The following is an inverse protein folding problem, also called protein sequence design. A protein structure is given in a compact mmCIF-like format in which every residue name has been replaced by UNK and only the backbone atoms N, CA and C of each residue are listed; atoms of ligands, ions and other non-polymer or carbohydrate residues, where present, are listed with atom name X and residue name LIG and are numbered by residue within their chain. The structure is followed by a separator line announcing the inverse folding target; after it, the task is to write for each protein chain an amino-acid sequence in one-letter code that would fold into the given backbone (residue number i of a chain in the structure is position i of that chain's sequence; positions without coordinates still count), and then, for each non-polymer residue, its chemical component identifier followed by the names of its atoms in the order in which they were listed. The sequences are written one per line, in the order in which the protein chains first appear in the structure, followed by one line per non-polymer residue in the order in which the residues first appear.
data_IF_654824545641
#
_entry.id   IF_654824545641
#
_cell.length_a   1.000
_cell.length_b   1.000
_cell.length_c   1.000
_cell.angle_alpha   90.00
_cell.angle_beta   90.00
_cell.angle_gamma   90.00
#
_symmetry.space_group_name_H-M   'P 1'
#
loop_
_entity.id
_entity.type
_entity.pdbx_description
1 polymer ?
#
# COMPACT_ATOMS: atom_id res chain seq x y z
N UNK A 1 6.06 7.31 21.68
CA UNK A 1 4.91 5.55 20.84
C UNK A 1 6.40 4.57 21.95
N UNK A 2 5.48 3.78 22.02
CA UNK A 2 5.99 2.80 21.91
C UNK A 2 7.63 1.98 21.11
N UNK A 3 7.83 1.35 21.63
CA UNK A 3 8.73 0.24 20.40
C UNK A 3 8.20 -0.64 19.98
N UNK A 4 7.15 -1.06 20.00
CA UNK A 4 6.46 -2.29 18.93
C UNK A 4 5.46 -1.53 17.90
N UNK A 5 4.77 -0.44 18.11
CA UNK A 5 4.48 0.77 17.29
C UNK A 5 5.40 0.90 16.37
N UNK A 6 6.51 1.58 16.89
CA UNK A 6 7.59 2.29 16.14
C UNK A 6 7.87 1.19 14.99
N UNK A 7 8.50 0.14 15.56
CA UNK A 7 8.69 -1.15 14.84
C UNK A 7 7.80 -1.22 13.58
N UNK A 8 6.32 -1.23 13.69
CA UNK A 8 5.37 -1.67 12.68
C UNK A 8 5.10 -0.83 12.24
N UNK A 9 5.38 0.14 12.20
CA UNK A 9 5.83 1.64 11.44
C UNK A 9 6.69 1.37 10.24
N UNK A 10 7.57 0.88 10.52
CA UNK A 10 8.92 0.49 9.76
C UNK A 10 8.71 -1.26 9.29
N UNK A 11 8.35 -1.77 9.26
CA UNK A 11 7.73 -2.68 8.72
C UNK A 11 6.54 -2.41 7.65
N UNK A 12 6.15 -1.81 8.24
CA UNK A 12 5.03 -1.33 6.61
C UNK A 12 5.40 -0.72 5.67
N UNK A 13 6.45 0.03 5.97
CA UNK A 13 7.28 1.08 5.31
C UNK A 13 8.20 -0.30 4.08
N UNK A 14 8.58 -1.22 4.67
CA UNK A 14 9.12 -2.02 4.07
C UNK A 14 8.46 -2.86 2.97
N UNK A 15 6.96 -3.21 3.71
CA UNK A 15 6.17 -3.83 3.04
C UNK A 15 5.88 -2.99 1.72
N UNK A 16 5.61 -1.50 1.87
CA UNK A 16 5.27 -0.75 0.35
C UNK A 16 6.82 -0.88 -0.62
N UNK A 17 7.95 -0.94 0.07
CA UNK A 17 8.81 -1.10 -0.86
C UNK A 17 8.84 -2.10 -1.23
N UNK A 18 8.42 -3.22 -0.77
CA UNK A 18 8.41 -4.41 -1.85
C UNK A 18 7.18 -4.63 -2.65
N UNK A 19 6.25 -3.72 -1.78
CA UNK A 19 5.12 -4.11 -3.21
C UNK A 19 5.53 -2.65 -4.28
N UNK A 20 6.13 -1.59 -4.27
CA UNK A 20 6.68 -1.20 -5.08
C UNK A 20 7.34 -1.59 -6.44
N UNK A 21 8.55 -2.86 -5.99
CA UNK A 21 9.74 -3.36 -6.18
C UNK A 21 8.08 -4.94 -7.28
N UNK A 22 7.49 -5.51 -6.29
CA UNK A 22 6.56 -6.34 -7.11
C UNK A 22 5.60 -5.72 -8.55
N UNK A 23 4.97 -4.08 -7.82
CA UNK A 23 4.70 -4.11 -9.01
C UNK A 23 4.80 -3.42 -10.30
N UNK A 24 6.18 -2.60 -10.40
CA UNK A 24 7.18 -2.62 -11.18
C UNK A 24 7.75 -4.01 -11.92
N UNK A 25 8.26 -4.70 -11.64
CA UNK A 25 8.40 -6.51 -12.05
C UNK A 25 7.34 -6.58 -12.65
N UNK A 26 6.10 -6.45 -12.32
CA UNK A 26 5.03 -6.87 -13.38
C UNK A 26 4.81 -6.01 -14.54
N UNK A 27 4.39 -4.36 -13.83
CA UNK A 27 4.73 -4.28 -15.81
C UNK A 27 5.85 -4.15 -16.45
N UNK A 28 6.97 -4.28 -16.38
CA UNK A 28 8.30 -4.48 -17.37
C UNK A 28 7.69 -5.86 -17.55
N UNK A 29 7.09 -6.81 -17.01
CA UNK A 29 7.16 -8.24 -17.80
C UNK A 29 5.67 -7.80 -18.75
N UNK A 30 4.91 -6.79 -18.24
CA UNK A 30 3.59 -6.85 -19.58
C UNK A 30 2.49 -7.86 -18.77
N UNK A 31 2.63 -8.34 -17.18
CA UNK A 31 1.94 -9.36 -16.50
C UNK A 31 0.39 -8.32 -16.26
N UNK A 32 0.53 -7.48 -15.87
CA UNK A 32 -0.61 -6.54 -15.61
C UNK A 32 -2.06 -7.10 -16.15
N UNK A 33 -1.92 -7.15 -17.65
CA UNK A 33 -3.27 -7.66 -18.56
C UNK A 33 -3.59 -9.36 -18.12
N UNK A 34 -2.62 -9.96 -17.42
CA UNK A 34 -3.10 -11.33 -17.16
C UNK A 34 -4.50 -11.62 -16.44
N UNK A 35 -4.13 -10.71 -15.16
CA UNK A 35 -5.36 -11.12 -14.51
C UNK A 35 -6.83 -9.98 -15.57
N UNK A 36 -7.36 -10.37 -15.97
CA UNK A 36 -8.69 -9.86 -16.68
C UNK A 36 -10.15 -9.14 -15.44
N UNK A 37 -10.16 -8.37 -15.17
CA UNK A 37 -11.31 -8.22 -14.32
C UNK A 37 -11.00 -7.62 -12.99
N UNK A 38 -12.03 -6.77 -12.26
CA UNK A 38 -11.46 -6.61 -10.98
C UNK A 38 -12.76 -6.95 -10.41
N UNK A 39 -13.19 -7.46 -9.08
CA UNK A 39 -12.16 -8.07 -8.26
C UNK A 39 -11.61 -9.72 -8.32
N UNK A 40 -12.13 -9.96 -9.03
CA UNK A 40 -11.89 -11.31 -9.87
C UNK A 40 -11.24 -11.64 -10.61
N UNK A 41 -10.01 -12.45 -10.56
CA UNK A 41 -9.27 -12.72 -11.82
C UNK A 41 -9.75 -13.86 -12.75
N UNK A 42 -9.94 -13.06 -13.31
CA UNK A 42 -10.41 -14.02 -14.88
C UNK A 42 -11.48 -15.14 -14.61
N UNK A 43 -12.58 -13.98 -13.70
CA UNK A 43 -13.40 -14.56 -12.91
C UNK A 43 -13.45 -15.49 -11.54
N UNK A 44 -11.93 -15.85 -11.65
CA UNK A 44 -11.53 -17.07 -10.64
C UNK A 44 -11.10 -15.71 -9.02
N UNK A 45 -11.50 -16.46 -8.02
CA UNK A 45 -11.17 -15.89 -6.63
C UNK A 45 -9.50 -16.62 -6.67
N UNK A 46 -9.19 -17.55 -6.64
CA UNK A 46 -8.69 -18.26 -6.98
C UNK A 46 -7.48 -18.41 -8.05
N UNK A 47 -7.20 -17.93 -8.71
CA UNK A 47 -6.46 -18.39 -10.49
C UNK A 47 -5.51 -18.70 -10.00
N UNK A 48 -4.55 -19.22 -8.60
CA UNK A 48 -3.01 -19.89 -8.43
C UNK A 48 -1.86 -19.07 -8.69
N UNK A 49 -0.44 -19.47 -8.49
CA UNK A 49 0.59 -18.42 -8.12
C UNK A 49 1.59 -19.00 -9.43
N UNK A 50 0.74 -19.48 -10.47
CA UNK A 50 2.25 -19.51 -11.82
C UNK A 50 2.07 -18.87 -13.08
N UNK A 51 2.83 -18.04 -13.12
CA UNK A 51 3.16 -17.58 -14.21
C UNK A 51 3.11 -15.77 -14.30
N UNK A 52 2.64 -15.19 -15.13
CA UNK A 52 2.12 -14.03 -15.14
C UNK A 52 0.68 -13.70 -14.53
N UNK A 53 -0.45 -14.65 -14.26
CA UNK A 53 -1.67 -14.53 -13.48
C UNK A 53 -1.11 -14.04 -12.74
N UNK A 54 -0.60 -15.41 -11.62
CA UNK A 54 0.06 -15.68 -10.09
C UNK A 54 0.71 -14.55 -9.69
N UNK A 55 1.84 -13.76 -10.63
CA UNK A 55 2.35 -12.17 -10.70
C UNK A 55 1.48 -11.03 -9.98
N UNK A 56 0.12 -11.56 -11.34
CA UNK A 56 -1.00 -10.13 -11.13
C UNK A 56 -1.75 -10.26 -9.61
N UNK A 57 -2.22 -11.37 -9.49
CA UNK A 57 -2.93 -12.01 -8.78
C UNK A 57 -2.55 -11.93 -6.98
N UNK A 58 -0.80 -12.15 -7.31
CA UNK A 58 0.53 -11.84 -5.81
C UNK A 58 -0.08 -10.64 -5.84
N UNK A 59 0.41 -9.91 -6.63
CA UNK A 59 0.09 -8.02 -6.66
C UNK A 59 -1.46 -7.34 -5.92
N UNK A 60 -2.55 -8.08 -6.02
CA UNK A 60 -3.57 -7.80 -5.78
C UNK A 60 -3.81 -7.98 -3.98
N UNK A 61 -3.36 -9.47 -3.76
CA UNK A 61 -2.75 -10.14 -2.78
C UNK A 61 -1.69 -8.66 -1.45
N UNK A 62 -0.94 -8.11 -2.05
CA UNK A 62 0.05 -7.20 -1.61
C UNK A 62 -0.85 -6.19 -1.27
N UNK A 63 -2.18 -5.59 -2.13
CA UNK A 63 -2.28 -4.66 -1.60
C UNK A 63 -3.47 -4.43 -0.76
N UNK A 64 -3.99 -5.78 -0.99
CA UNK A 64 -5.70 -6.09 0.31
C UNK A 64 -4.38 -5.94 1.45
N UNK A 65 -3.27 -6.95 1.46
CA UNK A 65 -2.63 -7.37 2.86
C UNK A 65 -2.26 -5.51 3.71
N UNK A 66 -1.97 -4.80 2.55
CA UNK A 66 -1.13 -3.23 2.69
C UNK A 66 -2.57 -2.75 4.09
N UNK A 67 -3.82 -3.06 3.04
CA UNK A 67 -4.98 -2.28 4.13
C UNK A 67 -5.29 -2.75 5.01
N UNK A 68 -5.05 -3.85 5.04
CA UNK A 68 -5.28 -4.77 6.57
C UNK A 68 -4.06 -4.05 7.67
N UNK A 69 -3.07 -4.10 7.31
CA UNK A 69 -2.11 -3.83 8.20
C UNK A 69 -2.15 -2.04 8.46
N UNK A 70 -2.50 -1.00 7.79
CA UNK A 70 -2.86 0.19 7.83
C UNK A 70 -4.05 0.14 8.76
N UNK A 71 -5.14 -0.80 8.66
CA UNK A 71 -6.08 -0.48 9.92
C UNK A 71 -5.60 -1.09 11.22
N UNK A 72 -4.94 -1.97 10.80
CA UNK A 72 -4.18 -2.73 12.34
C UNK A 72 -3.62 -1.44 12.43
N UNK A 73 -2.63 -1.07 12.04
CA UNK A 73 -2.15 0.80 12.66
C UNK A 73 -3.01 1.70 12.98
N UNK A 74 -3.69 1.70 12.32
CA UNK A 74 -5.02 2.83 13.08
C UNK A 74 -5.47 2.43 14.82
N UNK A 75 -5.97 1.24 14.67
CA UNK A 75 -6.04 0.86 15.73
C UNK A 75 -5.28 0.76 16.91
N UNK A 76 -4.12 0.47 16.33
CA UNK A 76 -2.95 0.35 17.74
C UNK A 76 -2.39 1.72 18.12
N UNK A 77 -2.81 2.90 16.93
CA UNK A 77 -2.46 4.15 17.32
C UNK A 77 -3.79 5.26 18.02
N UNK A 78 -4.89 4.55 18.37
CA UNK A 78 -6.04 4.88 18.63
C UNK A 78 -5.53 5.70 20.41
N UNK A 79 -5.30 4.59 20.68
CA UNK A 79 -4.56 5.27 21.98
C UNK A 79 -3.79 6.11 22.31
N UNK A 80 -2.48 6.48 21.32
CA UNK A 80 -2.07 7.72 21.57
C UNK A 80 -2.29 8.93 20.92
N UNK A 81 -3.72 8.83 20.34
CA UNK A 81 -4.16 9.94 19.43
C UNK A 81 -4.45 11.06 20.28
N UNK A 82 -4.40 11.25 21.83
CA UNK A 82 -3.71 12.34 22.43
C UNK A 82 -2.49 13.04 22.66
N UNK A 83 -1.61 11.60 22.43
CA UNK A 83 -0.54 12.74 23.08
C UNK A 83 0.08 13.03 21.63
N UNK A 84 -0.11 11.84 20.15
CA UNK A 84 0.61 11.57 18.79
C UNK A 84 -0.34 11.72 18.16
N UNK A 85 -1.16 12.88 18.14
CA UNK A 85 -2.41 13.02 17.13
C UNK A 85 -1.81 13.60 15.71
N UNK A 86 -0.62 13.48 15.40
CA UNK A 86 0.25 13.84 14.12
C UNK A 86 0.26 12.31 13.41
N UNK A 87 0.54 11.33 14.46
CA UNK A 87 0.75 10.13 13.75
C UNK A 87 -0.88 9.38 13.63
N UNK A 88 -1.48 9.60 14.31
CA UNK A 88 -2.68 9.17 14.37
C UNK A 88 -3.48 9.87 12.53
N UNK A 89 -3.27 11.05 12.56
CA UNK A 89 -3.91 11.95 11.20
C UNK A 89 -2.81 11.13 10.17
N UNK A 90 -1.99 10.93 10.61
CA UNK A 90 -1.34 10.58 9.14
C UNK A 90 -1.57 9.22 8.93
N UNK A 91 -1.63 8.37 9.76
CA UNK A 91 -2.11 7.27 9.64
C UNK A 91 -4.06 7.06 8.76
N UNK A 92 -4.35 8.01 8.94
CA UNK A 92 -5.94 7.80 8.44
C UNK A 92 -5.90 8.47 7.16
N UNK A 93 -5.04 9.45 6.48
CA UNK A 93 -4.49 9.94 5.31
C UNK A 93 -3.60 8.28 4.83
N UNK A 94 -2.68 8.01 5.36
CA UNK A 94 -2.01 6.45 4.72
C UNK A 94 -3.54 5.89 4.42
N UNK A 95 -4.65 5.54 4.86
CA UNK A 95 -6.17 4.66 4.79
C UNK A 95 -6.77 5.13 3.49
N UNK A 96 -6.49 6.25 3.31
CA UNK A 96 -7.20 7.06 2.22
C UNK A 96 -6.69 6.50 1.02
N UNK A 97 -5.30 7.01 1.00
CA UNK A 97 -4.39 6.87 0.02
C UNK A 97 -3.93 5.32 -0.25
N UNK A 98 -4.13 4.37 0.74
CA UNK A 98 -4.50 2.74 0.50
C UNK A 98 -5.75 2.47 -0.61
N UNK A 99 -6.96 3.09 0.06
CA UNK A 99 -8.30 2.62 -0.50
C UNK A 99 -8.12 3.68 -2.11
N UNK A 100 -7.60 4.72 -2.47
CA UNK A 100 -7.01 5.47 -3.73
C UNK A 100 -6.37 4.27 -4.78
N UNK A 101 -5.72 4.13 -4.13
CA UNK A 101 -4.48 3.03 -4.98
C UNK A 101 -5.07 1.66 -5.58
N UNK A 102 -6.00 1.03 -4.52
CA UNK A 102 -6.18 0.14 -4.78
C UNK A 102 -7.50 0.00 -6.32
N UNK A 103 -8.36 1.38 -5.75
CA UNK A 103 -9.08 1.96 -6.75
C UNK A 103 -8.43 2.31 -8.20
N UNK A 104 -7.30 3.09 -7.82
CA UNK A 104 -6.75 3.52 -9.28
C UNK A 104 -6.25 2.30 -10.01
N UNK A 105 -5.99 1.07 -8.89
CA UNK A 105 -5.28 -0.01 -9.60
C UNK A 105 -6.69 -0.96 -10.83
N UNK A 106 -7.66 -0.56 -9.95
CA UNK A 106 -8.72 -1.33 -10.75
C UNK A 106 -9.29 -0.64 -12.04
N UNK A 107 -9.45 0.65 -11.41
CA UNK A 107 -9.82 1.42 -12.81
C UNK A 107 -8.29 1.13 -13.97
N UNK A 108 -6.74 1.33 -13.87
CA UNK A 108 -6.20 0.82 -14.61
C UNK A 108 -6.22 -0.61 -15.72
N UNK A 109 -6.63 -1.66 -14.55
CA UNK A 109 -7.07 -2.98 -15.30
C UNK A 109 -8.47 -3.12 -16.13
N UNK A 110 -9.24 -1.95 -15.51
CA UNK A 110 -10.97 -2.34 -16.52
C UNK A 110 -10.67 -1.39 -17.55
N UNK A 111 -9.58 -0.71 -17.74
CA UNK A 111 -9.44 0.44 -18.79
C UNK A 111 -8.87 0.05 -19.54
N UNK A 112 -7.99 -1.53 -19.30
CA UNK A 112 -7.19 -2.33 -20.32
C UNK A 112 -5.45 -1.48 -20.51
N UNK A 113 -4.94 -0.91 -19.42
CA UNK A 113 -4.05 0.25 -19.39
C UNK A 113 -4.32 1.58 -19.73
N UNK A 114 -5.33 2.00 -19.93
CA UNK A 114 -5.06 3.75 -19.74
C UNK A 114 -3.85 4.64 -19.37
N UNK A 115 -3.71 5.38 -20.17
CA UNK A 115 -2.35 5.81 -19.09
C UNK A 115 -2.91 6.83 -18.50
N UNK A 116 -4.15 7.77 -18.04
CA UNK A 116 -4.33 8.54 -17.41
C UNK A 116 -4.50 7.89 -15.76
N UNK A 117 -4.96 6.30 -16.15
CA UNK A 117 -4.96 5.59 -15.07
C UNK A 117 -3.89 5.14 -14.26
N UNK A 118 -3.02 5.25 -15.00
CA UNK A 118 -1.63 4.10 -14.85
C UNK A 118 -0.73 5.45 -14.27
N UNK A 119 -0.74 7.08 -14.81
CA UNK A 119 -0.19 8.12 -14.39
C UNK A 119 -0.96 8.17 -13.02
N UNK A 120 -2.56 8.24 -12.58
CA UNK A 120 -2.66 8.67 -11.34
C UNK A 120 -2.52 7.36 -10.35
N UNK A 121 -2.52 6.15 -10.64
CA UNK A 121 -1.99 5.43 -9.88
C UNK A 121 -0.78 5.06 -9.26
N UNK A 122 0.28 5.85 -10.11
CA UNK A 122 1.66 5.91 -9.97
C UNK A 122 1.62 7.17 -8.71
N UNK A 123 1.53 8.25 -9.48
CA UNK A 123 1.01 9.75 -8.54
C UNK A 123 0.45 8.89 -7.24
N UNK A 124 -0.25 8.43 -6.86
CA UNK A 124 -1.20 7.85 -5.35
C UNK A 124 0.16 7.10 -4.64
N UNK A 125 0.71 6.00 -5.41
CA UNK A 125 1.90 5.69 -4.54
C UNK A 125 3.26 6.36 -4.13
N UNK A 126 3.37 7.47 -4.60
CA UNK A 126 4.31 8.30 -4.72
C UNK A 126 3.79 9.09 -3.26
N UNK A 127 2.75 9.17 -3.28
CA UNK A 127 1.94 10.11 -1.95
C UNK A 127 1.85 9.57 -1.00
N UNK A 128 1.26 8.17 -1.15
CA UNK A 128 1.47 7.35 -0.16
C UNK A 128 2.73 6.72 0.26
N UNK A 129 3.83 6.68 -0.26
CA UNK A 129 5.11 6.43 0.14
C UNK A 129 5.88 7.63 0.85
N UNK A 130 5.48 9.05 0.62
CA UNK A 130 6.12 9.88 1.02
C UNK A 130 5.21 10.08 2.90
N UNK A 131 3.58 9.91 2.47
CA UNK A 131 3.34 9.96 3.47
C UNK A 131 3.84 9.40 4.88
N UNK A 132 4.16 7.58 4.64
CA UNK A 132 4.45 6.69 5.42
C UNK A 132 5.80 7.35 5.69
N UNK A 133 6.75 7.78 4.72
CA UNK A 133 7.77 7.68 5.10
C UNK A 133 7.87 8.93 5.78
N UNK A 134 7.30 9.91 6.25
CA UNK A 134 7.06 10.90 6.98
C UNK A 134 6.81 10.41 8.54
N UNK A 135 5.43 9.53 8.52
CA UNK A 135 5.16 8.98 9.34
C UNK A 135 6.27 7.87 10.02
N UNK A 136 7.73 7.04 9.55
CA UNK A 136 8.71 6.82 9.88
C UNK A 136 9.57 8.03 10.42
N UNK A 137 9.87 9.09 9.88
CA UNK A 137 10.74 9.73 10.63
C UNK A 137 10.05 10.42 11.71
N UNK A 138 8.46 10.66 11.89
CA UNK A 138 8.00 11.22 13.33
C UNK A 138 7.88 10.02 14.09
N UNK A 139 8.30 8.79 13.66
CA UNK A 139 8.29 7.85 14.89
C UNK A 139 9.70 7.44 15.98
N UNK A 140 10.68 8.45 15.22
CA UNK A 140 11.82 7.80 15.85
C UNK A 140 11.76 8.84 17.52
N UNK A 141 12.55 8.35 18.33
CA UNK A 141 12.11 9.48 19.55
C UNK A 141 13.43 10.35 18.98
N UNK A 142 12.67 11.27 19.39
CA UNK A 142 13.78 12.81 19.23
C UNK A 142 14.70 12.16 20.75
N UNK A 143 15.85 12.27 20.77
CA UNK A 143 17.03 12.20 21.23
C UNK A 143 17.09 14.24 21.58
N UNK A 144 16.32 14.82 22.62
CA UNK A 144 16.82 15.86 23.65
C UNK A 144 18.67 15.73 23.33
N UNK A 145 18.61 16.99 22.47
CA UNK A 145 20.55 17.46 22.60
C UNK A 145 19.68 18.56 23.92
N UNK A 146 20.45 18.35 25.03
CA UNK A 146 20.38 18.81 25.86
C UNK A 146 22.22 19.18 26.41
#
# INVERSE_FOLDING_TARGET
IGRKLMHWIRWIWVYVFIAIYVGSYISFRGAATACTGWPLCNGQVFPGFSGNVGLAFLHRLIALGLAVLVIILLYLLRTTRASRGDLFRGAIWLLVLTVLQIASGAWLILSLIDLNADLLHVSLLMILFTILSYLVLQSFPFRDRR
#
